data_IF_650993112888
#
_entry.id   IF_650993112888
#
_cell.length_a   1.000
_cell.length_b   1.000
_cell.length_c   1.000
_cell.angle_alpha   90.00
_cell.angle_beta   90.00
_cell.angle_gamma   90.00
#
_symmetry.space_group_name_H-M   'P 1'
#
loop_
_entity.id
_entity.type
_entity.pdbx_description
1 polymer ?
#
# COMPACT_ATOMS: atom_id res chain seq x y z
N UNK A 1 -3.22 14.39 13.63
CA UNK A 1 -2.46 14.76 12.31
C UNK A 1 -2.86 15.23 11.53
N UNK A 2 -3.39 16.17 10.74
CA UNK A 2 -3.48 16.60 10.25
C UNK A 2 -2.90 16.35 8.67
N UNK A 3 -3.44 15.71 7.34
CA UNK A 3 -2.49 15.18 6.28
C UNK A 3 -2.36 16.86 5.33
N UNK A 4 -1.21 16.78 4.76
CA UNK A 4 -0.33 17.74 4.38
C UNK A 4 -1.32 17.71 2.34
N UNK A 5 -1.97 18.16 2.00
CA UNK A 5 -2.60 17.58 0.91
C UNK A 5 -1.94 17.84 -0.26
N UNK A 6 -0.49 18.69 -0.11
CA UNK A 6 -0.14 19.10 -1.16
C UNK A 6 1.46 18.41 -1.07
N UNK A 7 1.76 18.01 -0.14
CA UNK A 7 3.09 17.01 -0.07
C UNK A 7 2.87 15.85 -0.30
N UNK A 8 3.71 14.81 -0.98
CA UNK A 8 3.74 13.98 -1.54
C UNK A 8 4.49 13.07 -0.69
N UNK A 9 5.47 13.62 -0.22
CA UNK A 9 6.69 13.02 0.79
C UNK A 9 6.31 12.65 2.44
N UNK A 10 5.63 11.52 2.57
CA UNK A 10 5.60 11.84 4.21
C UNK A 10 4.72 12.79 4.78
N UNK A 11 3.05 12.82 4.15
CA UNK A 11 2.46 14.01 3.83
C UNK A 11 1.32 13.77 4.94
N UNK A 12 2.04 12.90 5.79
CA UNK A 12 1.62 13.00 7.49
C UNK A 12 2.15 13.06 8.22
N UNK A 13 3.47 13.86 8.10
CA UNK A 13 4.19 14.60 9.15
C UNK A 13 4.76 13.01 10.22
N UNK A 14 5.27 12.08 9.88
CA UNK A 14 5.67 10.85 10.54
C UNK A 14 7.22 11.59 10.86
N UNK A 15 7.10 10.91 12.32
CA UNK A 15 9.14 11.16 12.51
C UNK A 15 9.77 10.50 11.80
N UNK A 16 10.36 11.94 11.59
CA UNK A 16 11.92 11.32 10.63
C UNK A 16 13.00 11.07 11.25
N UNK A 17 13.17 11.12 12.41
CA UNK A 17 14.48 11.13 13.83
C UNK A 17 14.14 10.13 14.48
N UNK A 18 12.87 9.07 13.99
CA UNK A 18 12.43 7.77 14.21
C UNK A 18 13.79 6.69 15.25
N UNK A 19 13.77 6.85 16.00
CA UNK A 19 14.78 5.72 16.89
C UNK A 19 14.81 4.32 17.67
N UNK A 20 13.73 3.93 17.10
CA UNK A 20 12.70 2.56 17.85
C UNK A 20 13.43 0.80 17.91
N UNK A 21 14.84 1.36 16.72
CA UNK A 21 15.72 0.70 16.03
C UNK A 21 16.88 0.29 15.66
N UNK A 22 17.58 0.50 17.18
CA UNK A 22 19.26 0.88 17.00
C UNK A 22 19.95 0.49 15.98
N UNK A 23 20.15 -0.31 15.66
CA UNK A 23 20.75 -1.33 14.40
C UNK A 23 20.18 -0.49 12.90
N UNK A 24 18.48 -0.25 12.85
CA UNK A 24 18.49 0.31 11.69
C UNK A 24 18.91 1.55 12.01
N UNK A 25 19.31 2.34 12.65
CA UNK A 25 19.55 4.02 13.00
C UNK A 25 20.72 3.72 12.72
N UNK A 26 21.75 2.57 12.76
CA UNK A 26 22.81 2.97 12.36
C UNK A 26 23.77 2.81 11.36
N UNK A 27 22.58 2.27 10.41
CA UNK A 27 22.73 1.39 8.93
C UNK A 27 21.68 2.43 8.26
N UNK A 28 20.82 3.14 7.90
CA UNK A 28 20.19 3.21 7.24
C UNK A 28 20.59 5.25 6.79
N UNK A 29 20.02 5.94 6.01
CA UNK A 29 20.73 6.75 5.28
C UNK A 29 19.20 7.77 6.00
N UNK A 30 18.47 7.40 6.19
CA UNK A 30 16.83 8.10 6.13
C UNK A 30 15.99 7.16 6.78
N UNK A 31 14.88 7.68 7.29
CA UNK A 31 13.76 7.10 7.63
C UNK A 31 12.61 7.21 6.01
N UNK A 32 12.41 6.12 5.69
CA UNK A 32 11.27 5.78 4.23
C UNK A 32 10.19 6.05 4.39
N UNK A 33 9.36 7.21 5.18
CA UNK A 33 7.79 7.26 5.25
C UNK A 33 7.27 7.09 3.83
N UNK A 34 5.78 6.86 3.79
CA UNK A 34 4.94 6.72 3.00
C UNK A 34 4.75 7.85 1.54
N UNK A 35 4.42 7.34 0.52
CA UNK A 35 5.09 8.82 -0.42
C UNK A 35 3.19 8.44 -1.56
N UNK A 36 3.12 9.72 -1.74
CA UNK A 36 1.69 9.51 -2.65
C UNK A 36 0.25 10.39 -1.89
N UNK A 37 -0.27 10.11 -2.86
CA UNK A 37 -1.76 10.82 -2.42
C UNK A 37 -2.56 9.82 -1.26
N UNK A 38 -3.00 10.85 -0.53
CA UNK A 38 -3.59 11.11 0.89
C UNK A 38 -4.91 10.17 0.75
N UNK A 39 -5.24 10.74 -0.44
CA UNK A 39 -6.86 10.48 -0.89
C UNK A 39 -7.30 9.31 -1.69
N UNK A 40 -6.02 8.35 -1.68
CA UNK A 40 -5.66 7.21 -2.48
C UNK A 40 -6.83 5.84 -2.16
N UNK A 41 -7.07 5.68 -3.84
CA UNK A 41 -7.93 4.17 -3.32
C UNK A 41 -6.76 3.19 -3.42
N UNK A 42 -5.80 3.34 -3.54
CA UNK A 42 -4.67 2.23 -3.78
C UNK A 42 -3.67 2.30 -2.83
N UNK A 43 -3.09 1.63 -1.94
CA UNK A 43 -2.12 1.82 -1.30
C UNK A 43 -0.96 0.17 -1.32
N UNK A 44 0.11 0.79 -1.67
CA UNK A 44 0.99 -0.42 -2.47
C UNK A 44 2.18 -0.43 -0.78
N UNK A 45 2.41 -1.56 -0.64
CA UNK A 45 2.65 -1.84 0.53
C UNK A 45 3.91 -3.15 0.45
N UNK A 46 5.14 -2.66 0.32
CA UNK A 46 6.74 -3.34 0.44
C UNK A 46 6.76 -3.52 1.57
N UNK A 47 8.60 -4.32 2.00
CA UNK A 47 8.41 -5.18 2.82
C UNK A 47 9.36 -3.97 3.50
N UNK A 48 10.57 -3.42 3.26
CA UNK A 48 11.93 -2.61 3.97
C UNK A 48 12.31 -1.93 2.15
N UNK A 49 12.99 -0.77 2.81
CA UNK A 49 13.64 0.10 1.86
C UNK A 49 14.52 -0.48 1.15
N UNK A 50 15.03 -0.38 -0.28
CA UNK A 50 16.05 -1.16 -0.45
C UNK A 50 16.76 0.20 -0.79
N UNK A 51 18.51 -0.52 -0.94
CA UNK A 51 19.32 0.75 -0.85
C UNK A 51 18.74 2.29 -1.69
N UNK A 52 18.21 1.86 -3.04
CA UNK A 52 17.75 3.23 -3.89
C UNK A 52 16.61 3.49 -3.40
N UNK A 53 15.81 3.42 -2.10
CA UNK A 53 14.61 4.08 -1.50
C UNK A 53 15.33 4.75 -0.10
N UNK A 54 16.02 4.10 0.30
CA UNK A 54 17.00 4.82 1.38
C UNK A 54 17.60 5.84 1.21
N UNK A 55 18.14 6.15 -0.34
CA UNK A 55 19.00 7.47 -0.71
C UNK A 55 18.28 8.48 -1.07
N UNK A 56 16.49 7.90 -1.96
CA UNK A 56 16.07 8.87 -2.13
C UNK A 56 14.81 9.56 -1.28
N UNK A 57 14.41 8.69 0.03
CA UNK A 57 13.30 8.64 0.25
C UNK A 57 12.11 8.26 0.13
N UNK A 58 12.17 7.86 -1.20
CA UNK A 58 11.37 7.46 -2.00
C UNK A 58 10.98 5.93 -2.36
N UNK A 59 9.63 5.59 -1.29
CA UNK A 59 9.38 4.17 -1.77
C UNK A 59 9.68 3.48 -3.30
N UNK A 60 9.92 2.40 -3.41
CA UNK A 60 10.07 1.37 -4.62
C UNK A 60 11.06 2.56 -5.94
N UNK A 61 12.13 2.85 -4.99
CA UNK A 61 13.13 3.73 -6.32
C UNK A 61 14.43 2.56 -6.07
N UNK A 62 14.95 2.92 -7.27
CA UNK A 62 16.41 1.77 -7.61
C UNK A 62 15.67 0.24 -7.70
N UNK A 63 16.28 -0.05 -6.63
CA UNK A 63 16.06 -1.99 -6.99
C UNK A 63 14.82 -2.06 -7.35
N UNK A 64 13.65 -2.27 -6.33
CA UNK A 64 12.37 -2.15 -6.49
C UNK A 64 11.76 -1.15 -7.78
N UNK A 65 11.91 -0.63 -8.58
CA UNK A 65 11.61 0.23 -9.76
C UNK A 65 10.34 -0.46 -10.42
N UNK A 66 10.69 -1.81 -10.62
CA UNK A 66 9.73 -3.24 -11.19
C UNK A 66 8.35 -2.26 -10.42
N UNK A 67 7.97 -1.89 -9.58
CA UNK A 67 6.83 -1.14 -8.80
C UNK A 67 6.04 -0.80 -9.32
N UNK A 68 7.04 0.56 -9.80
CA UNK A 68 6.72 1.85 -10.47
C UNK A 68 6.29 1.87 -11.92
N UNK A 69 7.04 0.97 -12.42
CA UNK A 69 7.07 0.75 -14.08
C UNK A 69 5.81 -0.46 -13.92
N UNK A 70 5.42 -1.41 -12.98
CA UNK A 70 3.96 -1.52 -12.94
C UNK A 70 2.70 -0.80 -12.74
N UNK A 71 2.84 0.24 -11.71
CA UNK A 71 1.83 0.91 -11.59
C UNK A 71 1.81 2.42 -12.80
N UNK A 72 3.25 2.34 -13.20
CA UNK A 72 2.92 3.37 -14.65
C UNK A 72 2.09 2.66 -15.96
N UNK A 73 2.08 1.54 -16.39
CA UNK A 73 2.08 0.75 -17.52
C UNK A 73 0.13 0.54 -17.20
N UNK A 74 -0.37 0.84 -15.75
CA UNK A 74 -1.99 1.06 -15.27
C UNK A 74 -2.12 2.32 -15.11
N UNK A 75 -1.48 3.66 -15.17
CA UNK A 75 -1.70 4.65 -15.40
C UNK A 75 -1.49 5.86 -13.94
N UNK A 76 -1.09 4.99 -12.47
CA UNK A 76 -0.79 5.73 -11.50
C UNK A 76 0.03 6.09 -11.50
N UNK A 77 1.10 6.39 -12.28
CA UNK A 77 2.52 6.80 -11.90
C UNK A 77 2.94 7.29 -13.12
N UNK A 78 3.81 8.26 -13.47
CA UNK A 78 4.36 9.15 -14.52
C UNK A 78 5.89 9.24 -14.11
N UNK A 79 6.74 9.00 -15.05
CA UNK A 79 8.19 8.53 -15.30
C UNK A 79 8.26 8.18 -14.12
N UNK A 80 8.31 6.60 -14.12
CA UNK A 80 8.81 5.81 -12.99
C UNK A 80 10.11 5.39 -12.89
N UNK A 81 11.52 5.89 -13.65
CA UNK A 81 12.36 6.31 -13.36
C UNK A 81 12.85 7.55 -12.68
N UNK A 82 12.17 8.56 -12.35
CA UNK A 82 12.52 9.69 -11.58
C UNK A 82 12.92 9.09 -10.28
N UNK A 83 14.03 10.02 -9.45
CA UNK A 83 13.87 9.68 -8.01
C UNK A 83 12.37 10.22 -7.32
N UNK A 84 11.70 11.18 -7.74
CA UNK A 84 10.43 11.57 -6.97
C UNK A 84 9.46 11.64 -8.28
N UNK A 85 9.15 10.40 -8.11
CA UNK A 85 7.55 10.31 -9.55
C UNK A 85 6.35 11.18 -9.07
N UNK A 86 5.72 11.40 -10.41
CA UNK A 86 4.25 11.68 -9.82
C UNK A 86 3.27 10.43 -9.90
N UNK A 87 3.02 11.01 -9.19
CA UNK A 87 1.32 9.71 -8.89
C UNK A 87 0.29 10.14 -8.32
N UNK A 88 -0.86 9.62 -9.05
CA UNK A 88 -2.29 9.79 -8.91
C UNK A 88 -3.11 8.41 -8.46
N UNK A 89 -3.94 9.21 -7.61
CA UNK A 89 -4.61 7.44 -6.35
C UNK A 89 -3.98 6.74 -6.07
N UNK A 90 -2.54 6.75 -6.10
CA UNK A 90 -1.99 6.03 -5.19
C UNK A 90 -0.90 6.54 -4.25
N UNK A 91 -0.86 5.04 -3.00
CA UNK A 91 0.11 5.74 -2.17
C UNK A 91 0.87 4.62 -1.70
N UNK A 92 2.21 5.14 -2.14
CA UNK A 92 3.57 4.21 -1.75
C UNK A 92 4.07 3.87 -0.25
N UNK A 93 4.64 3.09 0.51
CA UNK A 93 4.78 3.07 1.71
C UNK A 93 5.31 1.83 2.22
N UNK A 94 6.06 1.11 3.20
CA UNK A 94 6.82 0.00 3.91
C UNK A 94 6.22 -0.60 4.89
N UNK A 95 6.60 -2.01 5.23
CA UNK A 95 6.34 -2.50 6.77
C UNK A 95 7.25 -1.78 7.66
N UNK A 96 8.26 -2.23 7.15
CA UNK A 96 9.49 -0.92 8.35
C UNK A 96 9.72 -0.01 7.11
N UNK A 97 10.27 1.15 8.07
CA UNK A 97 10.59 2.64 7.49
C UNK A 97 12.19 2.67 6.52
N UNK A 98 13.59 1.63 7.31
CA UNK A 98 14.32 1.73 7.80
C UNK A 98 14.89 0.53 7.09
N UNK A 99 16.15 0.90 5.93
CA UNK A 99 16.72 -0.11 5.20
C UNK A 99 18.10 -0.90 6.38
N UNK A 100 18.34 -1.82 6.21
CA UNK A 100 19.75 -2.93 6.49
C UNK A 100 20.06 -3.85 5.08
N UNK A 101 21.17 -3.31 5.28
CA UNK A 101 22.19 -3.75 4.01
C UNK A 101 22.05 -5.00 3.54
N UNK A 102 22.34 -6.04 4.85
CA UNK A 102 22.50 -7.32 4.98
C UNK A 102 21.44 -8.28 5.75
N UNK A 103 20.29 -7.92 5.42
CA UNK A 103 19.40 -8.73 6.11
C UNK A 103 17.55 -8.12 5.79
N UNK A 104 16.87 -9.08 5.54
CA UNK A 104 15.38 -8.71 5.72
C UNK A 104 14.94 -8.04 7.08
N UNK A 105 13.76 -7.63 7.26
CA UNK A 105 13.16 -6.74 8.52
C UNK A 105 12.83 -7.83 9.39
N UNK A 106 13.63 -7.56 10.34
CA UNK A 106 13.06 -8.16 12.07
C UNK A 106 11.81 -7.95 12.53
N UNK A 107 11.30 -8.90 13.38
CA UNK A 107 9.76 -9.24 13.85
C UNK A 107 9.92 -7.82 14.86
N UNK A 108 10.63 -8.04 15.61
CA UNK A 108 10.64 -6.27 16.19
C UNK A 108 10.37 -4.98 15.29
N UNK A 109 11.37 -4.97 14.47
CA UNK A 109 11.59 -3.87 13.55
C UNK A 109 10.18 -3.79 12.69
N UNK A 110 9.50 -4.58 12.59
CA UNK A 110 7.83 -4.70 12.16
C UNK A 110 6.45 -4.33 13.26
N UNK A 111 6.94 -4.72 14.15
CA UNK A 111 6.09 -4.39 15.35
C UNK A 111 6.28 -2.57 15.96
N UNK A 112 7.71 -2.40 15.86
CA UNK A 112 7.91 -1.18 15.91
C UNK A 112 7.20 -0.36 15.02
N UNK A 113 7.33 -0.60 13.85
CA UNK A 113 6.79 0.16 12.82
C UNK A 113 5.34 0.49 12.38
N UNK A 114 4.57 -1.10 13.68
CA UNK A 114 3.25 -0.94 12.76
C UNK A 114 2.41 0.38 13.62
N UNK A 115 2.78 0.94 14.10
CA UNK A 115 2.36 2.31 14.43
C UNK A 115 1.76 3.57 13.43
N UNK A 116 3.07 3.67 12.44
CA UNK A 116 3.01 4.41 11.22
C UNK A 116 2.43 3.85 10.20
N UNK A 117 2.20 2.60 9.73
CA UNK A 117 1.74 1.82 8.88
C UNK A 117 0.22 1.77 8.78
N UNK A 118 -0.30 1.52 10.75
CA UNK A 118 -1.31 1.62 10.98
C UNK A 118 -2.36 2.82 10.38
N UNK A 119 -1.60 4.14 11.07
CA UNK A 119 -2.18 5.41 10.81
C UNK A 119 -2.64 5.38 9.48
N UNK A 120 -1.25 5.47 8.76
CA UNK A 120 -1.49 5.75 7.04
C UNK A 120 -2.86 4.39 6.53
N UNK A 121 -2.59 3.53 6.88
CA UNK A 121 -4.39 2.74 6.23
C UNK A 121 -5.50 3.14 6.84
N UNK A 122 -5.40 3.55 8.40
CA UNK A 122 -6.64 3.95 8.61
C UNK A 122 -6.99 5.62 8.39
N UNK A 123 -5.88 6.56 8.17
CA UNK A 123 -6.38 7.68 7.58
C UNK A 123 -6.68 7.74 5.56
N UNK A 124 -5.89 7.23 4.94
CA UNK A 124 -6.05 7.17 3.75
C UNK A 124 -7.61 6.44 3.60
N UNK A 125 -7.67 5.26 4.27
CA UNK A 125 -9.04 4.17 3.72
C UNK A 125 -9.08 3.73 2.65
N UNK A 126 -8.08 3.11 2.23
CA UNK A 126 -7.83 2.83 0.85
C UNK A 126 -9.15 1.40 0.31
N UNK A 127 -9.60 1.15 -1.28
CA UNK A 127 -10.16 0.14 -1.20
C UNK A 127 -9.76 -0.56 -1.86
N UNK A 128 -8.34 -0.63 -2.20
CA UNK A 128 -7.36 -1.87 -2.43
C UNK A 128 -5.82 -1.43 -1.72
N UNK A 129 -5.15 -2.85 -1.45
CA UNK A 129 -4.04 -2.35 -0.83
C UNK A 129 -3.34 -3.63 -1.93
N UNK A 130 -2.03 -3.67 -1.80
CA UNK A 130 -1.20 -3.94 -2.96
C UNK A 130 -0.24 -4.45 -1.72
N UNK A 131 0.16 -5.85 -1.26
CA UNK A 131 0.96 -6.05 -0.73
C UNK A 131 2.30 -6.82 -1.69
N UNK A 132 3.47 -6.02 -1.66
CA UNK A 132 4.71 -6.57 -2.97
C UNK A 132 5.22 -8.12 -1.64
N UNK A 133 5.40 -9.05 -2.14
CA UNK A 133 6.37 -10.20 -1.36
C UNK A 133 5.72 -10.60 -0.38
N UNK A 134 6.17 -11.46 0.48
CA UNK A 134 5.07 -12.66 1.41
C UNK A 134 4.97 -11.86 2.77
N UNK A 135 6.08 -11.02 3.22
CA UNK A 135 6.21 -10.33 4.61
C UNK A 135 4.98 -9.17 4.36
N UNK A 136 5.08 -8.47 3.49
CA UNK A 136 3.75 -7.81 3.84
C UNK A 136 2.49 -8.26 3.70
N UNK A 137 2.43 -9.14 3.21
CA UNK A 137 1.09 -9.86 2.51
C UNK A 137 0.70 -10.65 4.48
N UNK A 138 1.90 -11.39 4.61
CA UNK A 138 1.52 -12.02 6.33
C UNK A 138 1.18 -11.10 7.14
N UNK A 139 1.60 -9.95 7.37
CA UNK A 139 1.40 -8.64 7.84
C UNK A 139 -0.47 -8.32 7.95
N UNK A 140 -0.40 -7.77 6.62
CA UNK A 140 -2.28 -7.32 6.42
C UNK A 140 -2.69 -8.77 6.70
N UNK A 141 -2.21 -10.08 6.13
CA UNK A 141 -4.04 -11.02 6.96
C UNK A 141 -3.97 -11.16 7.97
N UNK A 142 -3.04 -10.95 9.36
CA UNK A 142 -3.01 -11.11 10.00
C UNK A 142 -4.13 -10.07 11.13
N UNK A 143 -3.64 -8.64 10.84
CA UNK A 143 -4.25 -7.91 10.99
C UNK A 143 -5.63 -7.34 10.41
N UNK A 144 -6.06 -7.55 9.46
CA UNK A 144 -7.38 -7.07 8.14
C UNK A 144 -7.48 -7.98 7.44
N UNK A 145 -7.49 -9.78 7.46
CA UNK A 145 -8.45 -10.78 6.95
C UNK A 145 -8.93 -11.16 8.25
N UNK A 146 -9.54 -12.65 7.99
CA UNK A 146 -10.44 -13.32 8.92
C UNK A 146 -9.21 -15.09 8.35
N UNK A 147 -8.53 -14.90 7.73
CA UNK A 147 -7.53 -16.22 7.52
C UNK A 147 -5.79 -15.95 8.08
N UNK A 148 -5.31 -17.06 8.50
CA UNK A 148 -4.25 -16.76 8.58
C UNK A 148 -2.80 -16.28 8.23
N UNK A 149 -1.83 -16.32 8.64
CA UNK A 149 -0.81 -15.97 7.59
C UNK A 149 -0.08 -17.19 6.81
N UNK A 150 0.01 -18.33 7.53
CA UNK A 150 -0.20 -19.97 6.69
C UNK A 150 -0.81 -19.70 5.39
N UNK A 151 -2.40 -19.35 5.19
CA UNK A 151 -3.06 -19.71 4.52
C UNK A 151 -2.76 -18.92 3.39
N UNK A 152 -1.89 -18.20 3.08
CA UNK A 152 -1.42 -16.96 2.52
C UNK A 152 0.08 -17.14 2.13
N UNK A 153 -0.07 -17.75 0.87
CA UNK A 153 1.02 -17.84 -0.47
C UNK A 153 1.18 -16.56 -1.34
N UNK A 154 1.98 -16.08 -1.20
CA UNK A 154 2.12 -14.78 -2.10
C UNK A 154 2.15 -15.37 -3.25
N UNK A 155 3.19 -16.59 -3.81
CA UNK A 155 3.21 -17.67 -5.09
C UNK A 155 1.95 -17.86 -5.48
N UNK A 156 0.82 -18.41 -4.99
CA UNK A 156 -0.28 -18.96 -5.33
C UNK A 156 -1.62 -17.73 -5.15
N UNK A 157 -1.27 -16.22 -4.43
CA UNK A 157 -2.22 -15.68 -4.85
C UNK A 157 -1.46 -13.84 -5.59
N UNK A 158 -0.62 -14.25 -6.46
CA UNK A 158 0.07 -13.23 -7.44
C UNK A 158 -1.51 -13.07 -8.51
N UNK A 159 -1.56 -11.84 -8.49
CA UNK A 159 -2.59 -11.55 -9.71
C UNK A 159 -3.94 -11.54 -9.17
N UNK A 160 -4.09 -12.48 -7.97
CA UNK A 160 -5.62 -12.93 -7.40
C UNK A 160 -5.97 -11.66 -6.74
N UNK A 161 -7.67 -11.27 -6.33
CA UNK A 161 -7.77 -10.55 -5.52
C UNK A 161 -8.57 -11.51 -3.89
N UNK A 162 -7.77 -11.01 -3.15
CA UNK A 162 -8.56 -11.45 -1.75
C UNK A 162 -9.13 -10.44 -0.75
N UNK A 163 -10.61 -10.64 -0.43
CA UNK A 163 -10.97 -10.40 0.33
C UNK A 163 -10.49 -9.43 1.82
N UNK A 164 -10.59 -8.64 2.26
CA UNK A 164 -9.77 -7.70 3.66
C UNK A 164 -11.20 -7.60 4.34
N UNK A 165 -10.95 -6.79 5.68
CA UNK A 165 -11.76 -6.05 6.31
C UNK A 165 -11.91 -4.91 6.14
N UNK A 166 -13.28 -4.57 4.78
CA UNK A 166 -12.80 -3.53 4.70
C UNK A 166 -12.30 -2.73 3.10
N UNK A 167 -11.55 -3.56 2.65
CA UNK A 167 -10.78 -3.36 1.38
C UNK A 167 -10.33 -4.81 0.68
N UNK A 168 -9.81 -5.01 -0.32
CA UNK A 168 -9.29 -6.47 -0.82
C UNK A 168 -7.84 -5.68 -0.85
N UNK A 169 -7.38 -7.30 -1.18
CA UNK A 169 -5.92 -7.23 -1.30
C UNK A 169 -5.80 -8.08 -2.49
N UNK A 170 -5.17 -7.44 -3.74
CA UNK A 170 -4.35 -7.78 -4.68
C UNK A 170 -2.63 -8.29 -4.44
N UNK A 171 -2.38 -8.87 -3.99
CA UNK A 171 -1.08 -9.15 -3.92
C UNK A 171 0.28 -9.65 -5.13
N UNK A 172 0.95 -9.07 -4.85
CA UNK A 172 2.19 -9.20 -5.57
C UNK A 172 3.23 -9.77 -5.51
N UNK A 173 4.01 -10.64 -6.61
CA UNK A 173 5.39 -11.24 -5.71
C UNK A 173 6.47 -9.95 -5.82
N UNK A 174 7.15 -10.44 -5.18
CA UNK A 174 8.32 -9.11 -4.61
C UNK A 174 9.21 -8.96 -6.43
N UNK A 175 9.63 -7.47 -6.54
CA UNK A 175 10.60 -7.96 -7.76
C UNK A 175 11.65 -8.71 -8.27
N UNK A 176 12.29 -9.50 -7.47
CA UNK A 176 13.55 -10.34 -7.28
C UNK A 176 12.63 -11.77 -7.88
N UNK A 177 11.57 -12.02 -7.41
CA UNK A 177 10.81 -13.24 -7.64
C UNK A 177 10.05 -13.01 -8.74
N UNK A 178 9.85 -12.19 -9.47
CA UNK A 178 9.06 -12.04 -10.75
C UNK A 178 9.60 -12.25 -11.93
N UNK A 179 8.75 -13.49 -12.73
CA UNK A 179 9.05 -13.33 -13.68
C UNK A 179 8.62 -12.47 -14.93
N UNK A 180 9.16 -12.07 -16.14
CA UNK A 180 8.14 -11.32 -17.42
C UNK A 180 6.58 -11.72 -17.38
N UNK A 181 6.74 -12.96 -17.67
CA UNK A 181 5.33 -13.20 -17.60
C UNK A 181 4.02 -13.01 -16.06
N UNK A 182 4.73 -13.06 -14.89
CA UNK A 182 3.92 -12.91 -13.86
C UNK A 182 3.81 -11.58 -13.55
N UNK A 183 4.89 -10.26 -13.92
CA UNK A 183 4.16 -9.27 -14.69
C UNK A 183 3.46 -8.21 -15.30
N UNK A 184 3.28 -9.40 -16.71
CA UNK A 184 2.13 -9.22 -17.35
C UNK A 184 1.12 -9.37 -16.85
N UNK A 185 0.75 -10.72 -16.09
CA UNK A 185 -0.43 -10.95 -15.76
C UNK A 185 -0.92 -10.43 -14.30
N UNK A 186 0.01 -9.65 -13.38
CA UNK A 186 -0.11 -8.89 -12.58
C UNK A 186 -1.09 -7.34 -13.00
N UNK A 187 -0.28 -6.52 -14.40
CA UNK A 187 -0.34 -5.78 -15.29
C UNK A 187 -1.44 -6.09 -15.56
N UNK A 188 -1.94 -6.83 -16.06
CA UNK A 188 -3.53 -7.45 -16.92
C UNK A 188 -4.53 -7.58 -16.18
N UNK A 189 -4.42 -8.04 -14.73
CA UNK A 189 -5.30 -7.92 -13.53
C UNK A 189 -5.94 -6.52 -12.79
N UNK A 190 -4.90 -5.76 -12.63
CA UNK A 190 -4.38 -4.40 -12.45
C UNK A 190 -6.07 -3.78 -12.85
N UNK A 191 -5.62 -3.55 -14.40
CA UNK A 191 -6.08 -2.97 -15.17
C UNK A 191 -7.54 -3.51 -15.81
N UNK A 192 -7.63 -4.78 -15.61
CA UNK A 192 -9.01 -5.16 -15.24
C UNK A 192 -9.84 -4.49 -14.50
N UNK A 193 -9.03 -4.38 -12.82
CA UNK A 193 -9.54 -4.13 -11.74
C UNK A 193 -10.11 -2.68 -11.80
N UNK A 194 -9.12 -1.85 -12.53
CA UNK A 194 -8.96 -0.70 -12.51
C UNK A 194 -10.13 -0.18 -13.72
N UNK A 195 -10.74 -0.94 -14.28
CA UNK A 195 -12.09 -0.76 -15.57
C UNK A 195 -13.34 -1.65 -14.97
N UNK A 196 -13.54 -1.92 -13.16
CA UNK A 196 -14.54 -2.61 -12.91
C UNK A 196 -15.08 -1.29 -11.95
N UNK A 197 -16.25 -1.62 -11.14
CA UNK A 197 -16.65 -0.71 -10.19
C UNK A 197 -15.74 -1.19 -8.94
N UNK A 198 -14.81 -0.92 -8.28
CA UNK A 198 -13.91 -1.71 -7.37
C UNK A 198 -14.51 -0.75 -6.22
N UNK A 199 -14.88 0.46 -6.40
CA UNK A 199 -15.33 1.21 -5.09
C UNK A 199 -16.54 0.83 -4.19
N UNK A 200 -17.07 -0.49 -4.80
CA UNK A 200 -18.11 -1.12 -3.88
C UNK A 200 -18.41 -1.87 -2.50
N UNK A 201 -16.90 -2.04 -2.89
CA UNK A 201 -16.09 -2.67 -1.46
C UNK A 201 -16.81 -1.93 0.41
N UNK A 202 -16.12 -0.75 0.09
CA UNK A 202 -16.88 0.36 1.33
C UNK A 202 -18.41 -0.07 1.02
N UNK A 203 -19.17 -0.84 2.58
CA UNK A 203 -20.75 -1.29 2.03
C UNK A 203 -21.27 0.86 1.96
N UNK A 204 -22.24 0.18 0.54
CA UNK A 204 -23.39 1.47 0.60
C UNK A 204 -24.02 1.90 2.15
N UNK A 205 -23.52 2.49 2.86
CA UNK A 205 -24.32 3.36 4.49
C UNK A 205 -25.39 3.84 2.87
N UNK A 206 -27.02 3.19 3.10
CA UNK A 206 -27.92 3.01 2.40
C UNK A 206 -28.25 4.65 2.85
N UNK A 207 -28.21 5.55 1.60
CA UNK A 207 -29.34 6.89 2.02
C UNK A 207 -30.91 6.15 2.62
N UNK A 208 -31.07 6.32 3.41
CA UNK A 208 -32.41 6.26 3.95
C UNK A 208 -33.33 7.52 3.48
N UNK A 209 -33.51 7.14 2.31
CA UNK A 209 -34.66 7.93 1.61
C UNK A 209 -36.03 7.48 2.53
N UNK A 210 -36.06 8.71 3.04
CA UNK A 210 -37.22 9.05 3.83
C UNK A 210 -38.55 9.52 2.85
N UNK A 211 -39.31 7.90 3.03
CA UNK A 211 -40.55 7.85 2.18
C UNK A 211 -41.27 8.47 2.73
N UNK A 212 -41.73 9.56 2.27
CA UNK A 212 -43.03 10.63 2.50
C UNK A 212 -44.30 9.56 2.47
N UNK A 213 -44.32 9.26 3.90
CA UNK A 213 -46.28 8.50 3.03
C UNK A 213 -47.13 9.81 2.71
N UNK A 214 -48.34 9.13 2.12
CA UNK A 214 -49.45 9.75 1.30
C UNK A 214 -49.99 10.79 2.18
N UNK A 215 -50.55 11.76 2.16
CA UNK A 215 -51.23 12.84 2.87
C UNK A 215 -52.32 12.19 2.35
N UNK A 216 -53.10 11.80 3.50
CA UNK A 216 -54.64 11.66 3.35
C UNK A 216 -55.48 12.55 3.26
N UNK A 217 -56.00 13.46 1.77
CA UNK A 217 -56.77 13.98 1.87
C UNK A 217 -57.76 13.40 1.90
N UNK A 218 -59.06 13.59 3.64
CA UNK A 218 -60.48 13.67 3.02
C UNK A 218 -61.17 13.87 4.70
N UNK A 219 -61.84 14.98 4.33
CA UNK A 219 -62.94 16.04 5.04
C UNK A 219 -62.68 16.34 6.25
#
# INVERSE_FOLDING_TARGET
MDARQDETANPFGMDEDCRQCPELCETRSQVVHGYGDVGADFVVLGEAPTPGADRTGVPFTGEDRLVLEVLSRVGLVEDPAADEPEVDDVFLSYVTRCHHPDRAAADDEVRNCEGYRSSELRMINPEIIVPVGQRPLSVLAFQYTTKSADELDIAELHATTVRGRGFELLPMLAPADQSAAETEAFVERFADLLGTDYRQTKGRQGSLESGRGPENEDR
#
